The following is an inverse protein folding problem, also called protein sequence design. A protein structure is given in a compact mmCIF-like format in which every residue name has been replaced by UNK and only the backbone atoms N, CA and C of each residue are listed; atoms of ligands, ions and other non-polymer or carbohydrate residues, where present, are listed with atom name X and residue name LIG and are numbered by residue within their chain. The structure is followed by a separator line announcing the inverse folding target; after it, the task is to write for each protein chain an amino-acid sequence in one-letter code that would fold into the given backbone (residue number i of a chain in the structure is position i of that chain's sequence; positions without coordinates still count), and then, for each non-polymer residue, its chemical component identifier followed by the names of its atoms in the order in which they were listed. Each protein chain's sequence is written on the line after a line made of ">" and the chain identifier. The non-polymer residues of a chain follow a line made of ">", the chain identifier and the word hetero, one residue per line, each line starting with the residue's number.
data_IF_222983382963
#
_entry.id   IF_222983382963
#
_cell.length_a   1.000
_cell.length_b   1.000
_cell.length_c   1.000
_cell.angle_alpha   90.00
_cell.angle_beta   90.00
_cell.angle_gamma   90.00
#
_symmetry.space_group_name_H-M   'P 1'
#
loop_
_entity.id
_entity.type
_entity.pdbx_description
1 polymer ?
#
# COMPACT_ATOMS: atom_id res chain seq x y z
N UNK A 1 -19.62 -5.50 2.26
CA UNK A 1 -19.78 -6.57 2.01
C UNK A 1 -18.36 -6.82 1.25
N UNK A 2 -17.27 -7.59 1.56
CA UNK A 2 -16.09 -8.15 1.30
C UNK A 2 -16.21 -8.79 -0.48
N UNK A 3 -15.33 -8.38 -1.49
CA UNK A 3 -15.81 -9.16 -2.65
C UNK A 3 -14.68 -9.40 -3.50
N UNK A 4 -15.07 -10.29 -4.19
CA UNK A 4 -13.25 -10.93 -5.01
C UNK A 4 -12.45 -10.46 -5.10
N UNK A 5 -12.12 -9.11 -5.62
CA UNK A 5 -11.08 -8.32 -5.86
C UNK A 5 -10.67 -8.14 -4.11
N UNK A 6 -11.27 -7.72 -3.38
CA UNK A 6 -10.84 -8.04 -1.96
C UNK A 6 -10.00 -9.32 -1.41
N UNK A 7 -10.47 -10.27 -2.13
CA UNK A 7 -9.73 -11.34 -1.55
C UNK A 7 -8.18 -11.84 -2.83
N UNK A 8 -8.34 -11.30 -3.97
CA UNK A 8 -7.30 -11.21 -4.88
C UNK A 8 -6.19 -10.47 -4.22
N UNK A 9 -6.68 -9.37 -3.75
CA UNK A 9 -5.51 -8.13 -3.20
C UNK A 9 -4.75 -8.82 -1.61
N UNK A 10 -5.52 -9.85 -1.02
CA UNK A 10 -5.48 -10.53 0.25
C UNK A 10 -4.47 -11.84 -0.37
N UNK A 11 -4.64 -12.41 -1.06
CA UNK A 11 -3.49 -12.89 -1.78
C UNK A 11 -2.57 -12.91 -2.31
N UNK A 12 -2.61 -11.31 -2.97
CA UNK A 12 -1.41 -11.10 -3.70
C UNK A 12 -0.15 -10.95 -2.76
N UNK A 13 -1.15 -9.54 -1.42
CA UNK A 13 0.08 -9.18 -0.58
C UNK A 13 1.00 -10.58 0.36
N UNK A 14 -0.19 -11.08 0.22
CA UNK A 14 0.12 -12.38 1.25
C UNK A 14 2.01 -13.43 0.56
N UNK A 15 1.03 -13.35 -0.82
CA UNK A 15 2.27 -14.29 -1.41
C UNK A 15 3.87 -13.59 -1.49
N UNK A 16 3.36 -12.14 -1.49
CA UNK A 16 4.41 -11.09 -1.54
C UNK A 16 5.05 -10.79 0.09
N UNK A 17 4.91 -11.26 0.90
CA UNK A 17 5.25 -11.38 2.23
C UNK A 17 6.93 -11.58 2.40
N UNK A 18 7.41 -12.79 2.03
CA UNK A 18 8.82 -13.31 1.73
C UNK A 18 9.61 -12.51 0.95
N UNK A 19 9.49 -11.86 0.17
CA UNK A 19 9.81 -10.93 -1.08
C UNK A 19 10.37 -9.19 -0.58
N UNK A 20 9.88 -9.15 0.50
CA UNK A 20 10.29 -7.52 1.09
C UNK A 20 8.76 -6.34 0.36
N UNK A 21 7.67 -7.23 0.18
CA UNK A 21 6.08 -6.93 0.15
C UNK A 21 6.30 -5.91 -2.07
N UNK A 22 5.04 -5.78 -2.05
CA UNK A 22 4.76 -6.11 -3.66
C UNK A 22 5.09 -4.48 -3.85
N UNK A 23 5.60 -4.12 -5.24
CA UNK A 23 6.48 -2.82 -6.19
C UNK A 23 5.45 -2.57 -7.30
N UNK A 24 5.73 -1.41 -7.00
CA UNK A 24 5.10 -0.31 -8.12
C UNK A 24 4.49 -1.43 -9.55
N UNK A 25 5.39 -1.49 -9.88
CA UNK A 25 6.32 -2.45 -11.23
C UNK A 25 5.08 -3.81 -11.59
N UNK A 26 4.45 -4.52 -10.55
CA UNK A 26 3.88 -5.50 -9.73
C UNK A 26 2.09 -5.03 -9.92
N UNK A 27 2.49 -4.21 -8.83
CA UNK A 27 0.44 -3.71 -8.67
C UNK A 27 -0.11 -2.89 -9.48
N UNK A 28 0.43 -1.79 -10.37
CA UNK A 28 -0.16 -0.88 -11.47
C UNK A 28 -0.80 -2.24 -12.45
N UNK A 29 0.23 -2.81 -13.24
CA UNK A 29 -0.34 -3.98 -14.24
C UNK A 29 -2.10 -4.87 -13.51
N UNK A 30 -2.14 -5.24 -12.37
CA UNK A 30 -2.84 -6.05 -11.82
C UNK A 30 -3.74 -5.27 -10.76
N UNK A 31 -3.96 -4.47 -10.01
CA UNK A 31 -4.58 -3.84 -9.81
C UNK A 31 -5.28 -2.38 -9.76
N UNK A 32 -4.33 -1.57 -11.15
CA UNK A 32 -4.40 -0.10 -11.56
C UNK A 32 -3.74 0.62 -10.28
N UNK A 33 -3.34 0.20 -9.00
CA UNK A 33 -2.59 1.10 -7.99
C UNK A 33 -1.29 1.10 -7.87
N UNK A 34 -0.75 1.90 -6.93
CA UNK A 34 0.63 1.77 -6.33
C UNK A 34 0.32 1.10 -5.31
N UNK A 35 2.01 0.14 -5.13
CA UNK A 35 1.61 -0.52 -3.45
C UNK A 35 1.30 -0.27 -2.32
N UNK A 36 1.97 1.39 -2.29
CA UNK A 36 0.82 2.02 -1.09
C UNK A 36 -0.46 2.11 -1.54
N UNK A 37 -1.11 2.28 -1.78
CA UNK A 37 -2.35 2.37 -1.86
C UNK A 37 -3.22 1.00 -1.95
N UNK A 38 -2.45 0.44 -2.46
CA UNK A 38 -2.88 -1.31 -2.32
C UNK A 38 -2.51 -2.18 -1.45
N UNK A 39 -1.40 -1.24 -0.34
CA UNK A 39 -1.10 -1.92 1.47
C UNK A 39 -1.86 -1.12 2.16
N UNK A 40 -2.77 -0.29 1.81
CA UNK A 40 -3.39 0.92 2.79
C UNK A 40 -5.10 0.10 2.56
N UNK A 41 -5.07 -0.18 1.56
CA UNK A 41 -6.36 -0.83 0.82
C UNK A 41 -6.53 -2.39 1.66
N UNK A 42 -5.77 -3.41 2.04
CA UNK A 42 -4.84 -4.62 2.13
C UNK A 42 -5.46 -4.29 3.98
N UNK A 43 -5.13 -3.46 4.35
CA UNK A 43 -4.83 -3.28 5.74
C UNK A 43 -6.74 -3.01 5.89
N UNK A 44 -7.55 -2.01 5.07
CA UNK A 44 -8.90 -1.79 5.55
C UNK A 44 -9.41 -3.10 5.45
N UNK A 45 -8.92 -3.94 4.20
CA UNK A 45 -10.01 -5.60 4.40
C UNK A 45 -9.55 -6.11 5.09
N UNK A 46 -8.46 -6.43 5.48
CA UNK A 46 -8.21 -7.49 6.87
C UNK A 46 -8.64 -6.78 7.99
N UNK A 47 -9.16 -5.42 8.28
CA UNK A 47 -9.39 -4.81 9.73
C UNK A 47 -11.08 -4.86 9.11
N UNK A 48 -11.62 -5.07 8.14
CA UNK A 48 -13.05 -5.70 8.15
C UNK A 48 -13.49 -7.01 8.09
N UNK A 49 -12.80 -7.61 7.42
CA UNK A 49 -12.99 -8.91 8.08
C UNK A 49 -12.99 -9.44 9.52
N UNK A 50 -11.63 -8.71 9.59
CA UNK A 50 -11.69 -9.13 11.49
C UNK A 50 -12.94 -8.37 12.65
N UNK A 51 -13.22 -7.37 12.15
CA UNK A 51 -14.80 -7.07 12.76
C UNK A 51 -15.96 -8.01 12.50
N UNK A 52 -15.84 -8.98 11.93
CA UNK A 52 -16.94 -9.74 11.76
C UNK A 52 -18.27 -9.19 10.55
N UNK A 53 -17.75 -9.15 10.09
CA UNK A 53 -18.62 -8.50 8.81
C UNK A 53 -18.87 -9.83 8.10
N UNK A 54 -19.93 -10.98 8.87
CA UNK A 54 -20.22 -11.90 8.53
C UNK A 54 -20.63 -12.57 7.13
N UNK A 55 -19.48 -12.72 6.54
CA UNK A 55 -19.04 -13.81 5.72
C UNK A 55 -18.92 -14.97 6.34
N UNK A 56 -19.70 -16.14 5.64
CA UNK A 56 -18.91 -17.71 6.28
C UNK A 56 -18.20 -17.90 5.16
N UNK A 57 -16.33 -17.76 5.93
CA UNK A 57 -15.32 -17.84 5.09
C UNK A 57 -15.63 -19.37 5.06
N UNK A 58 -14.48 -20.11 4.47
CA UNK A 58 -14.17 -21.21 3.83
C UNK A 58 -12.87 -21.68 4.33
N UNK A 59 -12.92 -22.21 4.98
CA UNK A 59 -11.61 -22.75 5.62
C UNK A 59 -9.64 -21.86 5.14
N UNK A 60 -9.83 -22.05 3.78
CA UNK A 60 -8.99 -21.32 2.89
C UNK A 60 -8.89 -19.82 2.85
N UNK A 61 -9.68 -19.63 2.83
CA UNK A 61 -10.70 -18.18 3.34
C UNK A 61 -9.87 -17.88 4.51
N UNK A 62 -9.78 -18.75 5.79
CA UNK A 62 -9.85 -18.45 7.15
C UNK A 62 -8.52 -18.39 7.33
N UNK A 63 -7.44 -19.53 6.92
CA UNK A 63 -6.32 -19.83 6.87
C UNK A 63 -5.42 -18.26 6.30
N UNK A 64 -6.17 -17.50 5.28
CA UNK A 64 -5.04 -16.75 4.36
C UNK A 64 -5.40 -15.22 5.21
N UNK A 65 -6.96 -15.21 5.79
CA UNK A 65 -6.81 -13.61 6.54
C UNK A 65 -6.10 -14.09 7.64
N UNK A 66 -5.75 -15.91 8.35
CA UNK A 66 -4.77 -15.30 9.86
C UNK A 66 -3.54 -14.73 9.17
N UNK A 67 -2.76 -15.67 7.95
CA UNK A 67 -1.69 -14.44 7.53
C UNK A 67 -1.83 -13.66 7.17
N UNK A 68 -2.27 -12.70 6.37
CA UNK A 68 -2.78 -11.09 6.43
C UNK A 68 -3.06 -11.13 7.54
N UNK A 69 -3.21 -11.08 8.46
CA UNK A 69 -3.37 -10.04 9.88
C UNK A 69 -2.54 -10.32 10.69
N UNK A 70 -1.50 -11.54 10.43
CA UNK A 70 -0.17 -11.44 11.05
C UNK A 70 0.67 -10.41 10.15
N UNK A 71 0.66 -10.32 8.81
CA UNK A 71 1.50 -9.59 7.93
C UNK A 71 0.72 -8.13 8.33
N UNK A 72 -0.14 -8.09 8.48
CA UNK A 72 -0.76 -6.74 8.57
C UNK A 72 -0.15 -6.24 10.43
N UNK A 73 -0.55 -6.97 11.27
CA UNK A 73 0.40 -6.53 12.24
C UNK A 73 1.68 -6.31 12.30
N UNK A 74 2.96 -6.97 11.31
CA UNK A 74 4.25 -6.44 11.60
C UNK A 74 4.22 -5.81 10.00
N UNK A 75 3.44 -5.36 9.11
CA UNK A 75 3.36 -4.21 8.24
C UNK A 75 3.49 -2.48 9.02
N UNK A 76 2.44 -2.52 10.51
CA UNK A 76 1.86 -1.55 11.42
C UNK A 76 3.24 -1.50 12.11
N UNK A 77 3.63 -2.07 13.06
CA UNK A 77 5.02 -2.35 13.58
C UNK A 77 6.16 -1.38 13.03
N UNK A 78 6.53 -2.05 11.14
CA UNK A 78 7.58 -1.46 11.14
C UNK A 78 7.08 0.40 10.44
N UNK A 79 5.75 0.58 10.65
CA UNK A 79 5.63 1.76 10.22
C UNK A 79 5.83 2.49 11.71
N UNK A 80 5.82 2.16 12.65
CA UNK A 80 5.35 2.39 14.33
C UNK A 80 6.91 2.49 14.61
N UNK A 81 8.06 2.90 14.30
CA UNK A 81 9.33 3.72 14.93
C UNK A 81 9.28 4.82 15.90
N UNK A 82 9.00 4.53 17.22
CA UNK A 82 8.89 5.52 17.72
C UNK A 82 10.16 6.17 18.34
N UNK A 83 10.77 7.19 18.10
CA UNK A 83 12.07 7.94 18.19
C UNK A 83 12.95 8.70 17.62
N UNK A 84 12.88 9.93 16.75
CA UNK A 84 14.04 10.87 16.32
C UNK A 84 14.83 10.36 15.02
N UNK A 85 15.10 11.09 14.50
CA UNK A 85 16.08 12.41 14.26
C UNK A 85 16.11 13.09 13.15
N UNK A 86 15.88 14.47 13.39
CA UNK A 86 16.75 15.46 12.08
C UNK A 86 18.05 15.79 11.93
N UNK A 87 18.60 14.62 10.95
CA UNK A 87 19.89 14.63 10.91
C UNK A 87 20.20 14.04 8.95
N UNK A 88 19.99 14.87 8.27
CA UNK A 88 21.47 15.28 7.52
C UNK A 88 22.28 14.56 7.22
N UNK A 89 22.11 14.63 5.76
CA UNK A 89 23.33 14.34 4.31
C UNK A 89 24.23 12.75 4.48
N UNK A 90 23.84 11.79 3.12
CA UNK A 90 24.39 12.22 2.04
C UNK A 90 24.12 11.34 1.46
N UNK A 91 24.35 10.75 -0.33
CA UNK A 91 23.62 11.76 -1.23
C UNK A 91 23.23 10.54 -2.22
N UNK A 92 21.86 10.04 -2.52
CA UNK A 92 21.96 10.05 -4.34
C UNK A 92 21.03 9.98 -4.16
N UNK A 93 20.60 11.96 -4.99
CA UNK A 93 19.62 12.59 -5.54
C UNK A 93 19.52 12.31 -7.04
N UNK A 94 18.33 10.86 -6.91
CA UNK A 94 17.58 11.12 -7.66
C UNK A 94 16.23 11.56 -7.42
N UNK A 95 15.93 13.29 -7.56
CA UNK A 95 15.22 14.02 -7.34
C UNK A 95 13.87 13.49 -8.72
N UNK A 96 13.27 12.33 -8.38
CA UNK A 96 11.86 12.05 -8.58
C UNK A 96 10.92 13.15 -8.35
N UNK A 97 11.22 14.41 -9.34
CA UNK A 97 10.32 15.36 -9.18
C UNK A 97 8.85 15.35 -8.74
N UNK A 98 8.67 16.28 -7.48
CA UNK A 98 7.71 15.77 -6.26
C UNK A 98 6.26 16.10 -7.24
N UNK A 99 5.97 15.26 -8.11
CA UNK A 99 4.93 15.71 -9.19
C UNK A 99 3.47 14.51 -8.33
N UNK A 100 2.03 15.53 -8.28
CA UNK A 100 1.31 15.13 -8.18
C UNK A 100 0.09 14.06 -9.28
N UNK A 101 -0.04 13.23 -9.14
CA UNK A 101 -1.14 12.17 -10.05
C UNK A 101 -2.49 13.40 -10.06
N UNK A 102 -3.14 13.63 -10.58
CA UNK A 102 -4.39 14.13 -10.82
C UNK A 102 -5.34 13.45 -11.42
N UNK A 103 -7.05 13.75 -10.93
CA UNK A 103 -7.87 13.16 -12.08
C UNK A 103 -8.53 14.29 -12.83
N UNK A 104 -8.93 14.06 -14.29
CA UNK A 104 -9.46 15.18 -15.15
C UNK A 104 -10.06 14.07 -16.28
N UNK A 105 -11.62 14.39 -16.54
CA UNK A 105 -12.24 13.63 -16.95
C UNK A 105 -12.20 12.21 -16.55
N UNK A 106 -11.81 11.54 -16.51
CA UNK A 106 -11.51 10.24 -15.94
C UNK A 106 -10.14 9.91 -16.80
N UNK A 107 -9.22 10.73 -16.95
CA UNK A 107 -7.72 10.22 -17.71
C UNK A 107 -6.91 11.34 -16.42
N UNK A 108 -6.02 10.05 -16.34
CA UNK A 108 -5.04 10.19 -14.73
C UNK A 108 -3.28 11.78 -15.65
N UNK A 109 -3.24 13.03 -15.41
CA UNK A 109 -2.78 13.46 -15.38
C UNK A 109 -1.27 13.37 -14.50
N UNK A 110 -0.07 13.55 -14.91
CA UNK A 110 1.22 13.81 -14.08
C UNK A 110 1.53 15.32 -13.89
N UNK A 111 0.94 15.78 -12.97
CA UNK A 111 2.07 17.12 -12.38
C UNK A 111 3.11 17.63 -11.93
N UNK A 112 3.83 17.90 -12.47
CA UNK A 112 5.37 18.62 -11.59
C UNK A 112 4.93 19.61 -10.59
N UNK A 113 5.16 19.43 -9.53
CA UNK A 113 5.05 20.39 -8.70
C UNK A 113 6.61 21.24 -8.84
N UNK A 114 6.49 22.44 -9.33
CA UNK A 114 7.29 23.41 -9.35
C UNK A 114 7.71 23.80 -8.12
N UNK A 115 8.78 23.31 -7.59
CA UNK A 115 9.47 23.86 -6.25
C UNK A 115 10.30 25.22 -6.68
N UNK A 116 9.14 25.90 -6.38
CA UNK A 116 9.32 27.84 -6.15
C UNK A 116 10.71 27.94 -5.64
N UNK A 117 11.58 27.93 -6.16
CA UNK A 117 13.21 28.71 -5.61
C UNK A 117 13.09 29.62 -6.07
N UNK A 118 12.77 30.72 -5.18
CA UNK A 118 12.56 32.15 -5.00
C UNK A 118 13.45 32.06 -4.13
N UNK A 119 14.82 32.61 -4.72
CA UNK A 119 15.68 33.42 -3.53
C UNK A 119 15.68 34.76 -3.69
N UNK A 120 15.72 35.41 -2.54
CA UNK A 120 15.69 36.49 -1.95
C UNK A 120 16.68 36.71 -0.81
#
# INVERSE_FOLDING_TARGET
>A
MIDRFDWEIIEFVVSWANYGGPRDEDTFPLFGMDAQRLLVRFSNVVLRLRAGCDAALTLEQYKLLRRAASLNADLNRQGQTPGTTKSGNSPLDLSASAGEWFQHQGIWHWQESESSRSMR
#
